data_IF_509524239822
#
_entry.id   IF_509524239822
#
_cell.length_a   1.000
_cell.length_b   1.000
_cell.length_c   1.000
_cell.angle_alpha   90.00
_cell.angle_beta   90.00
_cell.angle_gamma   90.00
#
_symmetry.space_group_name_H-M   'P 1'
#
loop_
_entity.id
_entity.type
_entity.pdbx_description
1 polymer ?
#
# COMPACT_ATOMS: atom_id res chain seq x y z
N UNK A 1 -3.54 -16.14 4.35
CA UNK A 1 -3.03 -14.61 4.20
C UNK A 1 -3.84 -13.86 4.14
N UNK A 2 -3.95 -12.64 4.68
CA UNK A 2 -4.46 -11.85 4.88
C UNK A 2 -4.01 -10.51 4.46
N UNK A 3 -4.80 -9.70 3.63
CA UNK A 3 -4.05 -8.39 2.85
C UNK A 3 -5.19 -7.51 2.76
N UNK A 4 -4.64 -6.05 2.91
CA UNK A 4 -5.66 -5.07 2.80
C UNK A 4 -5.13 -4.01 1.90
N UNK A 5 -6.11 -3.76 1.17
CA UNK A 5 -5.83 -2.77 -0.42
C UNK A 5 -6.55 -1.25 -0.13
N UNK A 6 -5.54 -0.85 0.01
CA UNK A 6 -6.12 0.52 0.25
C UNK A 6 -6.48 1.66 -0.93
N UNK A 7 -7.38 2.21 -1.56
CA UNK A 7 -7.51 2.59 -2.65
C UNK A 7 -8.62 1.61 -3.63
N UNK A 8 -9.26 0.45 -3.44
CA UNK A 8 -9.09 -0.56 -3.81
C UNK A 8 -9.99 -0.78 -5.38
N UNK A 9 -10.80 -0.13 -5.14
CA UNK A 9 -11.63 0.15 -6.23
C UNK A 9 -11.00 0.51 -7.75
N UNK A 10 -11.61 -0.16 -8.67
CA UNK A 10 -13.15 -1.50 -8.95
C UNK A 10 -12.21 -2.60 -8.43
N UNK A 11 -10.83 -3.01 -8.47
CA UNK A 11 -10.72 -3.89 -7.79
C UNK A 11 -9.23 -4.84 -8.39
N UNK A 12 -8.50 -4.05 -9.64
CA UNK A 12 -7.48 -4.63 -9.83
C UNK A 12 -6.13 -5.13 -9.17
N UNK A 13 -5.82 -4.48 -8.40
CA UNK A 13 -5.07 -5.38 -7.19
C UNK A 13 -5.64 -6.12 -6.27
N UNK A 14 -6.95 -5.79 -6.05
CA UNK A 14 -7.32 -7.03 -5.05
C UNK A 14 -7.79 -8.45 -6.00
N UNK A 15 -8.12 -8.47 -6.72
CA UNK A 15 -7.85 -9.59 -7.82
C UNK A 15 -6.72 -10.07 -7.82
N UNK A 16 -5.82 -9.54 -7.33
CA UNK A 16 -4.40 -10.17 -8.01
C UNK A 16 -4.46 -11.19 -6.58
N UNK A 17 -4.51 -10.39 -5.58
CA UNK A 17 -4.66 -10.62 -3.70
C UNK A 17 -5.54 -12.02 -3.85
N UNK A 18 -6.76 -12.05 -3.95
CA UNK A 18 -7.94 -13.08 -4.61
C UNK A 18 -7.34 -14.00 -5.15
N UNK A 19 -6.33 -14.23 -6.44
CA UNK A 19 -5.82 -15.30 -6.62
C UNK A 19 -5.39 -16.04 -6.60
N UNK A 20 -4.29 -15.30 -5.41
CA UNK A 20 -3.52 -15.91 -4.36
C UNK A 20 -3.63 -16.09 -3.25
N UNK A 21 -4.96 -16.80 -3.34
CA UNK A 21 -5.95 -17.13 -2.22
C UNK A 21 -6.25 -16.49 -0.47
N UNK A 22 -5.43 -15.03 -0.80
CA UNK A 22 -5.77 -14.87 0.33
C UNK A 22 -7.21 -13.69 0.77
N UNK A 23 -7.37 -13.60 1.89
CA UNK A 23 -8.62 -13.00 2.11
C UNK A 23 -8.31 -11.31 2.43
N UNK A 24 -9.27 -10.43 1.20
CA UNK A 24 -8.53 -8.81 1.64
C UNK A 24 -9.22 -8.01 1.92
N UNK A 25 -9.10 -7.00 2.81
CA UNK A 25 -9.96 -5.81 3.54
C UNK A 25 -9.87 -5.26 2.04
N UNK A 26 -10.74 -4.68 1.18
CA UNK A 26 -10.97 -3.70 0.01
C UNK A 26 -11.36 -2.48 0.99
N UNK A 27 -10.33 -1.56 0.98
CA UNK A 27 -10.89 -0.37 1.78
C UNK A 27 -10.95 1.04 0.55
N UNK A 28 -12.06 1.34 -0.13
CA UNK A 28 -12.59 2.05 -0.65
C UNK A 28 -14.06 2.36 -0.89
N UNK A 29 -14.36 4.48 -1.32
CA UNK A 29 -15.60 4.33 -0.95
C UNK A 29 -16.47 4.45 -2.45
N UNK A 30 -15.69 3.56 -3.43
CA UNK A 30 -16.48 3.49 -4.68
C UNK A 30 -16.17 1.94 -4.91
N UNK A 31 -17.64 1.56 -6.00
CA UNK A 31 -18.04 0.21 -6.01
C UNK A 31 -16.89 -0.48 -6.32
N UNK A 32 -16.76 -1.70 -5.75
CA UNK A 32 -16.07 -2.98 -6.50
C UNK A 32 -16.65 -3.93 -6.96
N UNK A 33 -16.13 -4.56 -8.44
CA UNK A 33 -16.48 -5.72 -8.87
C UNK A 33 -17.25 -6.64 -8.52
N UNK A 34 -18.35 -6.78 -8.98
CA UNK A 34 -19.50 -8.09 -8.43
C UNK A 34 -18.99 -9.13 -8.80
N UNK A 35 -17.81 -9.68 -9.32
CA UNK A 35 -17.61 -10.84 -9.80
C UNK A 35 -16.62 -11.27 -8.48
N UNK A 36 -15.75 -10.19 -8.11
CA UNK A 36 -14.70 -10.17 -7.22
C UNK A 36 -14.82 -10.40 -6.02
N UNK A 37 -16.67 -9.25 -5.63
CA UNK A 37 -17.37 -9.76 -4.35
C UNK A 37 -17.98 -10.77 -3.91
N UNK A 38 -18.13 -11.50 -5.22
CA UNK A 38 -18.62 -12.99 -5.40
C UNK A 38 -17.73 -14.34 -4.67
N UNK A 39 -16.29 -13.93 -4.89
CA UNK A 39 -15.83 -14.67 -4.71
C UNK A 39 -15.93 -14.99 -2.90
N UNK A 40 -16.63 -14.58 -2.07
CA UNK A 40 -16.20 -14.28 -0.59
C UNK A 40 -15.63 -14.18 0.18
N UNK A 41 -13.78 -13.62 -0.60
CA UNK A 41 -12.31 -13.55 -0.33
C UNK A 41 -12.63 -12.18 0.18
N UNK A 42 -13.03 -11.35 -0.15
CA UNK A 42 -13.14 -10.00 -0.17
C UNK A 42 -14.68 -8.92 1.00
N UNK A 43 -13.72 -8.18 1.56
CA UNK A 43 -14.82 -7.92 3.00
C UNK A 43 -14.40 -6.06 2.79
N UNK A 44 -15.62 -5.91 1.64
CA UNK A 44 -15.30 -4.26 1.14
C UNK A 44 -15.85 -3.40 1.76
N UNK A 45 -14.90 -2.45 2.85
CA UNK A 45 -15.11 -1.40 3.67
C UNK A 45 -15.29 -0.30 2.98
N UNK A 46 -16.20 0.76 3.12
CA UNK A 46 -16.68 2.23 2.74
C UNK A 46 -15.93 3.09 3.37
N UNK A 47 -14.59 3.24 3.93
CA UNK A 47 -13.88 4.00 4.25
C UNK A 47 -12.74 4.80 3.80
N UNK A 48 -12.40 5.60 4.45
CA UNK A 48 -11.05 6.22 4.19
C UNK A 48 -9.89 5.48 4.15
N UNK A 49 -9.28 5.26 3.12
CA UNK A 49 -7.76 4.32 3.31
C UNK A 49 -6.65 5.25 3.79
N UNK A 50 -6.89 6.32 4.13
CA UNK A 50 -5.63 7.21 4.95
C UNK A 50 -5.85 6.81 6.33
N UNK A 51 -7.27 6.57 7.21
CA UNK A 51 -7.54 6.46 8.51
C UNK A 51 -7.74 5.08 9.02
N UNK A 52 -8.25 4.64 7.72
CA UNK A 52 -8.74 2.78 8.26
C UNK A 52 -7.68 2.48 9.32
N UNK A 53 -7.53 1.62 10.36
CA UNK A 53 -6.71 0.84 10.71
C UNK A 53 -7.40 -1.05 11.07
N UNK A 54 -6.44 -1.61 10.58
CA UNK A 54 -6.82 -3.13 10.33
C UNK A 54 -7.13 -3.76 11.79
N UNK A 55 -7.97 -4.65 12.05
CA UNK A 55 -8.44 -5.41 13.45
C UNK A 55 -7.29 -5.93 13.73
N UNK A 56 -6.33 -6.39 12.84
CA UNK A 56 -5.36 -7.05 13.42
C UNK A 56 -3.85 -6.77 13.01
N UNK A 57 -2.76 -7.76 12.96
CA UNK A 57 -1.57 -7.53 12.20
C UNK A 57 -1.59 -8.33 10.68
N UNK A 58 -1.57 -7.65 9.62
CA UNK A 58 -1.87 -8.65 8.60
C UNK A 58 -0.60 -9.01 7.57
N UNK A 59 -1.24 -10.06 6.42
CA UNK A 59 0.44 -10.17 5.86
C UNK A 59 0.59 -9.30 5.20
N UNK A 60 -0.05 -8.10 4.54
CA UNK A 60 0.43 -7.48 3.33
C UNK A 60 -0.61 -6.19 3.08
N UNK A 61 0.02 -4.99 2.86
CA UNK A 61 -0.74 -4.00 2.79
C UNK A 61 -0.22 -3.74 1.12
N UNK A 62 -1.20 -3.51 0.39
CA UNK A 62 -1.34 -3.17 -0.94
C UNK A 62 -1.94 -1.42 -1.27
N UNK A 63 -1.16 -0.56 -1.94
CA UNK A 63 -2.02 0.95 -2.00
C UNK A 63 -1.76 1.11 -3.58
N UNK A 64 -2.80 1.85 -4.61
CA UNK A 64 -2.74 2.50 -5.31
C UNK A 64 -3.63 3.83 -5.11
N UNK A 65 -3.31 4.33 -4.50
CA UNK A 65 -4.23 5.88 -4.61
C UNK A 65 -3.71 6.85 -5.04
N UNK A 66 -4.32 7.30 -5.75
CA UNK A 66 -3.72 8.90 -6.71
C UNK A 66 -3.90 9.75 -5.36
N UNK A 67 -2.35 10.33 -5.30
CA UNK A 67 -2.58 11.66 -4.07
C UNK A 67 -0.99 11.65 -4.15
N UNK A 68 -0.77 12.97 -3.28
CA UNK A 68 1.05 13.31 -3.12
C UNK A 68 1.79 12.24 -3.05
N UNK A 69 2.59 11.84 -3.23
CA UNK A 69 3.95 10.78 -2.62
C UNK A 69 3.95 11.28 -1.20
N UNK A 70 3.97 12.02 -0.69
CA UNK A 70 4.27 12.54 1.04
C UNK A 70 3.61 11.98 1.71
N UNK A 71 1.85 12.34 1.69
CA UNK A 71 0.98 11.71 1.78
C UNK A 71 0.78 10.33 1.79
N UNK A 72 0.93 9.52 1.09
CA UNK A 72 0.99 8.12 0.67
C UNK A 72 1.92 7.58 1.86
N UNK A 73 3.02 8.33 1.25
CA UNK A 73 4.36 7.31 2.46
C UNK A 73 4.17 7.44 4.00
N UNK A 74 3.74 8.83 4.78
CA UNK A 74 2.57 9.32 5.62
C UNK A 74 2.09 8.37 6.32
N UNK A 75 1.44 7.62 5.34
CA UNK A 75 0.31 6.34 5.47
C UNK A 75 0.79 5.40 5.68
N UNK A 76 1.48 4.81 4.70
CA UNK A 76 2.21 4.29 4.84
C UNK A 76 3.59 3.58 6.16
N UNK A 77 4.00 4.81 6.50
CA UNK A 77 5.20 4.77 7.38
C UNK A 77 4.48 4.45 9.09
N UNK A 78 2.93 5.02 9.03
CA UNK A 78 1.71 4.36 10.32
C UNK A 78 1.48 3.12 10.89
N UNK A 79 1.48 2.28 9.58
CA UNK A 79 1.44 1.02 9.11
C UNK A 79 2.56 0.08 9.65
N UNK A 80 3.83 0.15 8.84
CA UNK A 80 5.12 0.19 9.33
C UNK A 80 5.63 -0.20 10.83
N UNK A 81 5.60 1.36 11.39
CA UNK A 81 5.97 2.13 12.72
C UNK A 81 5.09 0.74 13.82
N UNK A 82 3.76 0.84 13.23
CA UNK A 82 2.57 0.05 14.43
C UNK A 82 2.90 -1.44 14.02
N UNK A 83 3.73 -2.24 12.68
CA UNK A 83 3.47 -3.49 12.70
C UNK A 83 1.73 -4.19 12.29
N UNK A 84 1.79 -3.39 11.50
CA UNK A 84 0.09 -3.67 11.02
C UNK A 84 -0.09 -4.27 10.16
N UNK A 85 0.95 -4.51 9.46
CA UNK A 85 1.24 -5.42 7.95
C UNK A 85 3.20 -6.05 8.07
N UNK A 86 2.59 -7.18 7.51
CA UNK A 86 4.26 -7.15 7.31
C UNK A 86 5.14 -6.84 6.65
N UNK A 87 4.48 -7.06 4.77
CA UNK A 87 4.87 -6.25 4.17
C UNK A 87 4.19 -5.58 3.38
N UNK A 88 4.41 -4.13 3.00
CA UNK A 88 3.65 -3.22 1.75
C UNK A 88 4.45 -2.98 0.84
N UNK A 89 3.50 -2.79 -0.38
CA UNK A 89 3.91 -2.65 -1.38
C UNK A 89 2.73 -1.58 -2.48
N UNK A 90 3.22 -0.04 -2.69
CA UNK A 90 2.56 0.93 -2.93
C UNK A 90 3.22 1.41 -4.01
N UNK A 91 2.36 2.29 -4.51
CA UNK A 91 2.91 3.24 -5.53
C UNK A 91 2.51 4.57 -5.13
N UNK A 92 3.98 4.92 -6.01
CA UNK A 92 4.01 6.52 -5.66
C UNK A 92 4.30 7.42 -7.18
N UNK A 93 2.64 8.23 -7.45
CA UNK A 93 2.80 9.03 -8.70
C UNK A 93 4.11 10.13 -8.36
N UNK A 94 4.54 10.04 -9.61
CA UNK A 94 5.48 10.93 -10.08
C UNK A 94 5.70 12.38 -10.52
N UNK A 95 5.31 13.60 -9.42
CA UNK A 95 5.28 15.04 -9.70
C UNK A 95 5.38 15.69 -10.95
N UNK A 96 5.13 16.05 -11.45
CA UNK A 96 5.02 16.70 -13.21
C UNK A 96 6.65 17.67 -13.04
N UNK A 97 6.75 18.19 -11.89
CA UNK A 97 8.37 18.68 -11.42
C UNK A 97 8.93 18.23 -10.40
N UNK A 98 10.46 17.79 -10.27
CA UNK A 98 11.01 17.09 -9.51
C UNK A 98 10.61 16.00 -9.08
N UNK A 99 10.43 15.23 -10.53
CA UNK A 99 9.75 13.81 -10.20
C UNK A 99 10.54 12.45 -9.13
N UNK A 100 11.80 12.40 -8.95
CA UNK A 100 12.74 11.80 -8.60
C UNK A 100 12.88 12.29 -7.32
N UNK A 101 13.01 13.34 -7.09
CA UNK A 101 13.81 13.77 -6.00
C UNK A 101 13.11 14.12 -4.93
N UNK A 102 11.41 14.30 -5.18
CA UNK A 102 10.37 14.36 -4.12
C UNK A 102 10.24 12.75 -3.53
N UNK A 103 10.32 11.85 -4.31
CA UNK A 103 10.28 10.51 -3.94
C UNK A 103 11.65 10.03 -3.26
N UNK A 104 12.67 10.48 -3.90
CA UNK A 104 13.82 9.94 -2.88
C UNK A 104 13.64 10.33 -1.63
N UNK A 105 13.34 11.87 -1.51
CA UNK A 105 12.80 12.41 0.05
C UNK A 105 12.18 11.63 0.71
N UNK A 106 10.95 11.23 0.00
CA UNK A 106 9.89 10.84 1.17
C UNK A 106 10.43 9.01 1.42
N UNK A 107 10.66 8.88 0.54
CA UNK A 107 11.35 7.46 1.26
C UNK A 107 12.63 7.28 1.90
N UNK A 108 13.52 8.42 1.49
CA UNK A 108 14.59 8.70 2.55
C UNK A 108 14.03 9.35 4.05
N UNK A 109 13.42 9.45 4.04
CA UNK A 109 12.70 10.18 5.36
C UNK A 109 11.84 8.63 5.78
N UNK A 110 11.11 8.15 5.33
CA UNK A 110 10.72 6.90 5.54
C UNK A 110 11.53 6.04 6.64
N UNK A 111 12.86 5.60 5.69
CA UNK A 111 13.97 4.56 6.33
C UNK A 111 14.40 5.31 7.50
N UNK A 112 14.46 6.64 7.24
CA UNK A 112 15.23 7.44 8.52
C UNK A 112 14.22 6.71 9.49
N UNK A 113 12.69 6.90 9.39
CA UNK A 113 11.56 6.89 10.68
C UNK A 113 11.99 5.60 11.27
N UNK A 114 11.68 4.45 10.17
CA UNK A 114 11.78 2.81 10.49
C UNK A 114 12.78 2.83 11.08
N UNK A 115 14.07 3.29 11.23
CA UNK A 115 15.31 2.94 11.54
C UNK A 115 15.41 3.29 13.49
N UNK A 116 14.95 4.90 12.99
CA UNK A 116 14.88 4.79 14.44
C UNK A 116 13.69 4.71 15.36
N UNK A 117 12.84 4.49 14.45
CA UNK A 117 12.10 3.29 15.59
C UNK A 117 12.51 1.77 16.01
N UNK A 118 13.30 1.77 15.35
CA UNK A 118 14.11 0.51 15.89
C UNK A 118 13.52 -0.64 15.11
N UNK A 119 12.97 -0.81 13.81
CA UNK A 119 12.24 -1.24 12.92
C UNK A 119 13.00 -2.20 11.39
N UNK A 120 13.71 -3.22 11.99
CA UNK A 120 14.35 -3.53 10.88
C UNK A 120 13.69 -4.20 9.28
N UNK A 121 14.42 -3.53 8.11
CA UNK A 121 13.19 -3.76 7.31
C UNK A 121 14.10 -3.86 5.57
N UNK A 122 13.64 -4.32 4.75
CA UNK A 122 14.64 -4.36 3.27
C UNK A 122 13.36 -3.05 2.68
N UNK A 123 13.76 -2.47 1.56
CA UNK A 123 12.85 -1.48 0.72
C UNK A 123 13.48 -1.38 -0.45
N UNK A 124 12.81 -1.76 -1.49
CA UNK A 124 13.35 -1.98 -3.13
C UNK A 124 12.04 -0.75 -3.55
N UNK A 125 12.93 -0.05 -4.69
CA UNK A 125 11.86 0.61 -5.48
C UNK A 125 11.93 0.31 -6.53
N UNK A 126 10.91 0.08 -7.52
CA UNK A 126 11.18 0.01 -9.07
C UNK A 126 10.58 1.05 -10.07
N UNK A 127 10.69 1.41 -11.02
CA UNK A 127 10.32 1.95 -12.04
C UNK A 127 9.58 1.07 -13.36
N UNK A 128 8.49 0.88 -12.89
CA UNK A 128 8.01 -0.30 -14.07
C UNK A 128 7.53 0.61 -15.42
N UNK A 129 7.94 -0.34 -15.95
CA UNK A 129 8.51 -0.09 -17.45
C UNK A 129 7.23 0.76 -18.35
N UNK A 130 6.12 0.21 -18.23
CA UNK A 130 5.12 0.92 -18.93
C UNK A 130 4.10 1.84 -18.36
N UNK A 131 4.68 2.44 -16.83
CA UNK A 131 3.74 3.58 -16.09
C UNK A 131 5.74 4.41 -15.42
N UNK A 132 5.87 5.60 -16.61
CA UNK A 132 6.73 6.37 -16.79
C UNK A 132 6.07 7.26 -15.69
N UNK A 133 5.36 7.42 -15.01
CA UNK A 133 4.67 8.80 -14.15
C UNK A 133 4.47 7.96 -12.46
N UNK A 134 4.77 7.37 -12.17
CA UNK A 134 4.79 6.34 -10.63
C UNK A 134 6.51 5.23 -10.53
N UNK A 135 6.30 5.46 -9.24
CA UNK A 135 7.20 3.80 -8.94
C UNK A 135 6.62 2.93 -7.98
N UNK A 136 6.75 1.42 -7.88
CA UNK A 136 6.38 1.03 -6.79
C UNK A 136 7.76 0.53 -5.98
N UNK A 137 6.90 0.59 -4.86
CA UNK A 137 7.82 0.47 -3.54
C UNK A 137 7.58 -0.67 -3.08
N UNK A 138 8.59 -1.39 -2.57
CA UNK A 138 8.30 -2.78 -1.48
C UNK A 138 9.04 -2.69 -0.48
N UNK A 139 8.33 -2.78 0.62
CA UNK A 139 8.81 -2.80 1.91
C UNK A 139 8.23 -4.20 2.82
N UNK A 140 9.51 -4.51 3.67
CA UNK A 140 9.49 -5.97 4.17
C UNK A 140 10.13 -5.56 5.55
N UNK A 141 9.41 -6.29 6.83
CA UNK A 141 9.45 -5.85 8.35
C UNK A 141 10.41 -7.40 8.08
N UNK A 142 11.50 -7.30 9.10
CA UNK A 142 12.57 -8.53 9.13
C UNK A 142 12.26 -9.00 10.42
N UNK A 143 11.18 -9.13 11.41
CA UNK A 143 10.96 -8.86 12.52
C UNK A 143 10.43 -10.96 12.96
#
# INVERSE_FOLDING_TARGET
>A
MQAADLGAAPGGWTWQLVQRGMHVYAIDNGPMDKGLMATGLVEHLREDGFVWKPPARLDWLVCDIVDKPSRVVAMVQRWLVNRWCREAVFNLKLPMKRRWQEVAHCLSGLESVLAGAGVRHTMSCRHLYHDREEVTVHVRLLD
#
